data_IF_034238844695
#
_entry.id   IF_034238844695
#
_cell.length_a   1.000
_cell.length_b   1.000
_cell.length_c   1.000
_cell.angle_alpha   90.00
_cell.angle_beta   90.00
_cell.angle_gamma   90.00
#
_symmetry.space_group_name_H-M   'P 1'
#
loop_
_entity.id
_entity.type
_entity.pdbx_description
1 polymer ?
#
# COMPACT_ATOMS: atom_id res chain seq x y z
N UNK A 1 13.29 -12.61 12.04
CA UNK A 1 13.49 -13.34 11.23
C UNK A 1 14.77 -13.01 10.20
N UNK A 2 16.27 -13.61 10.51
CA UNK A 2 17.08 -13.77 9.13
C UNK A 2 16.77 -13.33 8.17
N UNK A 3 17.95 -13.33 7.27
CA UNK A 3 19.57 -13.34 7.07
C UNK A 3 20.04 -13.09 5.97
N UNK A 4 21.30 -12.09 5.54
CA UNK A 4 22.35 -12.42 4.72
C UNK A 4 21.93 -13.02 3.07
N UNK A 5 22.29 -12.29 2.38
CA UNK A 5 23.34 -12.82 1.08
C UNK A 5 24.65 -12.30 1.00
N UNK A 6 25.97 -12.71 1.24
CA UNK A 6 27.11 -12.06 0.82
C UNK A 6 27.59 -12.59 -0.51
N UNK A 7 28.30 -12.07 -1.46
CA UNK A 7 29.11 -13.38 -2.45
C UNK A 7 29.44 -12.17 -3.43
N UNK A 8 30.60 -11.73 -3.82
CA UNK A 8 32.28 -12.75 -3.57
C UNK A 8 33.03 -11.23 -3.94
N UNK A 9 34.72 -12.28 -3.44
CA UNK A 9 35.49 -12.99 -3.60
C UNK A 9 36.55 -12.14 -5.46
N UNK A 10 37.69 -11.75 -5.09
CA UNK A 10 38.34 -12.58 -5.82
C UNK A 10 39.51 -12.09 -5.51
N UNK A 11 40.69 -13.16 -5.71
CA UNK A 11 41.98 -13.01 -5.27
C UNK A 11 42.89 -13.43 -5.95
N UNK A 12 44.01 -13.01 -6.04
CA UNK A 12 45.52 -13.59 -7.12
C UNK A 12 45.43 -13.23 -8.76
N UNK A 13 46.78 -13.00 -9.05
CA UNK A 13 47.65 -13.90 -9.79
C UNK A 13 48.47 -12.97 -10.70
N UNK A 14 50.00 -12.64 -9.98
CA UNK A 14 50.76 -12.23 -10.95
C UNK A 14 51.63 -13.60 -11.86
N UNK A 15 52.47 -13.41 -12.98
CA UNK A 15 53.78 -14.33 -13.78
C UNK A 15 54.43 -13.43 -14.01
N UNK A 16 55.46 -14.17 -13.09
CA UNK A 16 56.82 -14.29 -13.93
C UNK A 16 57.57 -14.43 -15.19
N UNK A 17 58.69 -13.75 -15.24
CA UNK A 17 59.62 -13.49 -16.09
C UNK A 17 60.10 -14.89 -17.20
N UNK A 18 60.75 -14.50 -17.92
CA UNK A 18 61.58 -15.93 -18.54
C UNK A 18 63.14 -15.02 -19.23
N UNK A 19 63.93 -15.97 -19.19
CA UNK A 19 65.99 -15.87 -18.85
C UNK A 19 66.32 -14.95 -19.79
N UNK A 20 67.81 -14.98 -19.59
CA UNK A 20 68.72 -14.73 -20.74
C UNK A 20 69.01 -16.12 -21.35
N UNK A 21 70.12 -15.87 -22.47
CA UNK A 21 71.49 -16.37 -21.96
C UNK A 21 72.23 -15.48 -23.04
N UNK A 22 73.43 -15.91 -22.41
CA UNK A 22 75.18 -15.46 -22.84
C UNK A 22 75.36 -16.39 -24.45
N UNK A 23 76.09 -15.77 -24.31
CA UNK A 23 77.75 -16.30 -24.85
C UNK A 23 78.89 -15.53 -24.95
N UNK A 24 80.06 -16.31 -25.13
CA UNK A 24 81.37 -15.88 -24.91
C UNK A 24 82.14 -15.56 -27.00
N UNK A 25 83.66 -15.38 -26.14
CA UNK A 25 84.52 -15.51 -27.30
C UNK A 25 84.80 -14.56 -28.16
N UNK A 26 86.24 -14.04 -28.83
CA UNK A 26 87.72 -14.64 -27.98
C UNK A 26 88.99 -13.89 -29.46
N UNK A 27 89.91 -13.59 -27.80
CA UNK A 27 91.37 -13.67 -28.91
C UNK A 27 92.25 -12.79 -29.20
N UNK A 28 92.99 -12.31 -28.63
CA UNK A 28 94.42 -11.76 -28.74
C UNK A 28 95.03 -12.26 -29.87
N UNK A 29 96.81 -11.75 -29.70
CA UNK A 29 97.52 -10.65 -30.02
C UNK A 29 99.21 -10.90 -30.48
N UNK A 30 99.72 -9.79 -31.03
CA UNK A 30 100.88 -9.52 -31.15
C UNK A 30 102.26 -9.62 -32.30
N UNK A 31 103.48 -8.18 -31.73
CA UNK A 31 104.63 -8.60 -32.08
C UNK A 31 105.17 -9.03 -33.33
N UNK A 32 106.43 -8.69 -33.79
CA UNK A 32 107.93 -9.06 -33.75
C UNK A 32 109.12 -7.79 -34.00
N UNK A 33 109.64 -7.99 -32.90
CA UNK A 33 111.14 -6.97 -33.21
C UNK A 33 112.01 -8.54 -33.62
N UNK A 34 112.99 -8.16 -34.79
CA UNK A 34 114.50 -8.27 -34.67
C UNK A 34 115.46 -7.51 -35.48
N UNK A 35 116.37 -7.01 -35.01
CA UNK A 35 117.72 -7.11 -34.76
C UNK A 35 118.51 -7.59 -35.49
N UNK A 36 119.78 -6.66 -35.92
CA UNK A 36 121.40 -6.89 -35.28
C UNK A 36 122.34 -7.38 -36.50
N UNK A 37 123.28 -6.38 -37.10
CA UNK A 37 124.18 -6.79 -36.98
C UNK A 37 125.56 -7.16 -38.45
N UNK A 38 126.72 -6.52 -38.75
CA UNK A 38 128.03 -6.47 -38.82
C UNK A 38 128.06 -6.79 -40.43
N UNK A 39 129.11 -6.32 -40.79
CA UNK A 39 130.63 -5.75 -40.16
C UNK A 39 131.53 -6.69 -40.77
N UNK A 40 132.38 -5.45 -41.78
CA UNK A 40 134.01 -5.71 -42.03
C UNK A 40 134.88 -6.56 -42.72
N UNK A 41 135.37 -5.98 -43.95
CA UNK A 41 137.12 -5.89 -43.86
C UNK A 41 137.65 -7.17 -45.11
N UNK A 42 138.87 -6.30 -44.91
CA UNK A 42 139.55 -6.53 -46.15
C UNK A 42 140.97 -7.55 -45.76
N UNK A 43 141.64 -7.94 -46.90
CA UNK A 43 143.52 -7.90 -46.97
C UNK A 43 143.28 -9.27 -47.92
N UNK A 44 144.71 -9.31 -48.76
CA UNK A 44 145.77 -8.54 -48.81
C UNK A 44 146.73 -9.17 -49.83
N UNK A 45 147.73 -8.62 -51.01
CA UNK A 45 148.54 -8.70 -51.53
C UNK A 45 149.29 -10.51 -51.46
N UNK A 46 149.81 -10.70 -52.57
CA UNK A 46 151.42 -10.53 -52.78
C UNK A 46 151.92 -11.19 -53.84
N UNK A 47 152.58 -10.48 -54.85
CA UNK A 47 153.46 -10.75 -55.55
C UNK A 47 153.78 -12.23 -56.12
N UNK A 48 153.78 -11.79 -57.83
CA UNK A 48 155.66 -11.76 -58.44
C UNK A 48 155.91 -13.39 -59.07
N UNK A 49 156.79 -13.41 -60.18
CA UNK A 49 156.97 -13.01 -60.95
C UNK A 49 157.17 -13.65 -62.35
N UNK A 50 157.01 -13.24 -64.18
CA UNK A 50 157.94 -13.41 -64.92
C UNK A 50 157.36 -14.67 -65.97
N UNK A 51 157.60 -14.54 -67.09
CA UNK A 51 158.11 -13.78 -68.14
C UNK A 51 157.38 -14.01 -69.75
N UNK A 52 157.96 -12.88 -70.49
CA UNK A 52 158.26 -12.73 -72.07
C UNK A 52 157.04 -13.49 -72.89
N UNK A 53 157.01 -11.99 -74.10
CA UNK A 53 156.56 -12.08 -75.54
C UNK A 53 155.45 -11.92 -75.83
N UNK A 54 154.87 -10.29 -76.40
CA UNK A 54 154.41 -10.18 -77.73
C UNK A 54 153.15 -10.21 -77.99
N UNK A 55 151.70 -10.48 -77.00
CA UNK A 55 150.95 -10.36 -76.67
C UNK A 55 149.43 -9.26 -76.40
N UNK A 56 150.21 -9.40 -75.24
CA UNK A 56 149.46 -8.58 -74.13
C UNK A 56 149.61 -6.83 -74.40
N UNK A 57 149.78 -5.79 -75.40
CA UNK A 57 149.60 -5.05 -75.80
C UNK A 57 148.46 -4.53 -76.27
N UNK A 58 147.87 -5.95 -77.22
CA UNK A 58 146.22 -5.89 -78.05
C UNK A 58 145.20 -6.40 -77.23
N UNK A 59 145.41 -7.05 -75.82
CA UNK A 59 144.33 -7.48 -74.95
C UNK A 59 144.76 -6.33 -73.60
N UNK A 60 145.73 -5.52 -73.22
CA UNK A 60 145.58 -4.30 -72.80
C UNK A 60 144.12 -2.66 -73.21
N UNK A 61 144.89 -2.84 -74.40
CA UNK A 61 143.51 -2.20 -75.57
C UNK A 61 142.24 -2.32 -75.26
N UNK A 62 141.66 -3.21 -74.89
CA UNK A 62 140.64 -3.64 -75.21
C UNK A 62 140.12 -3.87 -73.75
N UNK A 63 140.79 -4.03 -72.30
CA UNK A 63 140.32 -4.26 -71.22
C UNK A 63 140.05 -2.97 -71.18
N UNK A 64 141.00 -1.75 -70.81
CA UNK A 64 140.30 -0.57 -70.97
C UNK A 64 139.23 0.06 -71.96
N UNK A 65 138.57 -0.74 -72.92
CA UNK A 65 137.73 -0.05 -73.69
C UNK A 65 136.23 -0.84 -72.71
N UNK A 66 136.43 -1.86 -72.62
CA UNK A 66 135.29 -2.29 -71.74
C UNK A 66 135.21 -2.45 -70.61
N UNK A 67 136.21 -1.58 -69.35
CA UNK A 67 136.26 -0.66 -68.04
C UNK A 67 135.34 0.22 -68.17
N UNK A 68 135.64 1.13 -69.80
CA UNK A 68 134.89 2.61 -69.17
C UNK A 68 133.47 2.25 -69.37
N UNK A 69 132.84 1.61 -70.46
CA UNK A 69 131.61 1.00 -70.31
C UNK A 69 130.67 0.62 -69.45
N UNK A 70 131.74 -0.31 -68.19
CA UNK A 70 130.78 -0.70 -67.04
C UNK A 70 131.10 0.25 -66.35
N UNK A 71 131.90 1.60 -66.49
CA UNK A 71 131.17 2.71 -65.19
C UNK A 71 130.37 3.16 -66.00
N UNK A 72 130.26 3.94 -66.97
CA UNK A 72 128.78 4.41 -67.50
C UNK A 72 127.83 3.67 -67.24
N UNK A 73 127.58 2.01 -67.45
CA UNK A 73 125.97 1.68 -67.12
C UNK A 73 125.95 1.58 -65.29
N UNK A 74 127.41 1.31 -64.42
CA UNK A 74 126.92 1.80 -63.10
C UNK A 74 126.30 2.88 -62.68
N UNK A 75 126.78 4.35 -63.40
CA UNK A 75 126.56 5.70 -63.13
C UNK A 75 124.81 5.45 -63.32
N UNK A 76 124.65 5.21 -64.45
CA UNK A 76 123.16 4.93 -64.73
C UNK A 76 122.38 3.69 -64.27
N UNK A 77 122.81 3.21 -63.83
CA UNK A 77 121.75 1.92 -62.69
C UNK A 77 121.74 2.86 -61.50
N UNK A 78 122.89 4.12 -60.84
CA UNK A 78 123.12 4.31 -59.66
C UNK A 78 121.95 5.46 -59.80
N UNK A 79 121.91 6.37 -60.44
CA UNK A 79 120.98 7.54 -61.07
C UNK A 79 119.36 7.31 -61.53
N UNK A 80 119.41 5.72 -61.61
CA UNK A 80 117.89 5.02 -62.01
C UNK A 80 117.25 4.89 -60.24
N UNK A 81 118.11 4.32 -59.59
CA UNK A 81 117.60 3.76 -58.25
C UNK A 81 117.31 5.18 -57.14
N UNK A 82 118.06 6.38 -57.34
CA UNK A 82 117.84 7.67 -56.74
C UNK A 82 116.67 8.21 -57.40
N UNK A 83 116.03 8.10 -58.32
CA UNK A 83 114.90 8.55 -59.07
C UNK A 83 113.80 7.94 -58.71
N UNK A 84 114.29 6.21 -58.43
CA UNK A 84 113.18 5.51 -57.41
C UNK A 84 112.83 5.47 -56.18
N UNK A 85 113.97 5.97 -55.50
CA UNK A 85 113.69 6.27 -53.82
C UNK A 85 112.45 7.83 -53.77
N UNK A 86 113.06 8.55 -54.43
CA UNK A 86 112.21 9.73 -54.51
C UNK A 86 110.90 10.00 -54.77
N UNK A 87 110.10 9.03 -55.86
CA UNK A 87 108.78 8.86 -56.21
C UNK A 87 108.04 8.60 -55.07
N UNK A 88 108.94 7.26 -54.21
CA UNK A 88 108.25 6.57 -53.27
C UNK A 88 107.86 7.45 -51.92
N UNK A 89 108.67 8.29 -51.81
CA UNK A 89 108.55 9.39 -50.40
C UNK A 89 107.61 10.18 -50.75
N UNK A 90 107.18 11.01 -52.19
CA UNK A 90 106.05 11.92 -52.33
C UNK A 90 104.92 11.11 -52.03
N UNK A 91 104.44 10.12 -52.93
CA UNK A 91 103.54 9.02 -53.36
C UNK A 91 102.77 8.89 -51.78
N UNK A 92 104.07 8.79 -50.45
CA UNK A 92 103.50 8.35 -49.13
C UNK A 92 102.94 9.53 -48.41
N UNK A 93 103.10 10.74 -49.03
CA UNK A 93 102.85 11.74 -47.89
C UNK A 93 101.62 12.35 -48.63
N UNK A 94 101.56 11.93 -49.56
CA UNK A 94 100.14 12.27 -50.75
C UNK A 94 98.92 11.32 -50.05
N UNK A 95 99.38 10.07 -49.71
CA UNK A 95 98.18 8.95 -49.41
C UNK A 95 97.98 9.28 -47.85
N UNK A 96 98.47 10.08 -47.22
CA UNK A 96 98.61 10.11 -45.99
C UNK A 96 97.55 11.27 -45.31
N UNK A 97 97.75 12.32 -46.37
CA UNK A 97 96.95 13.43 -46.43
C UNK A 97 95.37 13.58 -46.94
N UNK A 98 95.20 12.82 -47.82
CA UNK A 98 93.93 11.88 -48.30
C UNK A 98 93.05 11.27 -47.20
N UNK A 99 94.06 10.46 -46.40
CA UNK A 99 93.37 9.52 -45.41
C UNK A 99 92.91 10.27 -44.46
N UNK A 100 93.95 11.83 -44.10
CA UNK A 100 93.55 12.59 -42.97
C UNK A 100 92.34 13.50 -43.55
N UNK A 101 92.39 13.55 -44.93
CA UNK A 101 91.37 14.63 -45.19
C UNK A 101 89.54 13.56 -45.08
N UNK A 102 89.46 12.80 -45.56
CA UNK A 102 88.68 11.25 -45.41
C UNK A 102 87.85 10.91 -44.31
N UNK A 103 89.01 11.17 -43.08
CA UNK A 103 88.49 10.98 -41.65
C UNK A 103 87.94 12.08 -41.03
N UNK A 104 87.94 13.20 -41.48
CA UNK A 104 87.44 14.44 -41.14
C UNK A 104 86.39 14.80 -40.91
N UNK A 105 86.21 14.30 -42.93
CA UNK A 105 84.98 14.51 -43.56
C UNK A 105 84.02 13.31 -43.63
N UNK A 106 84.33 12.19 -42.73
CA UNK A 106 83.73 11.03 -42.01
C UNK A 106 83.47 11.58 -40.32
N UNK A 107 84.24 12.15 -39.96
CA UNK A 107 83.81 12.72 -38.44
C UNK A 107 82.44 13.32 -38.42
N UNK A 108 82.92 14.34 -39.70
CA UNK A 108 81.69 15.65 -39.96
C UNK A 108 80.29 15.06 -40.23
N UNK A 109 80.60 14.32 -41.24
CA UNK A 109 78.73 13.54 -41.22
C UNK A 109 78.60 12.71 -40.09
N UNK A 110 79.53 12.12 -39.33
CA UNK A 110 78.80 11.52 -37.94
C UNK A 110 78.07 12.80 -37.07
N UNK A 111 78.55 13.61 -37.08
CA UNK A 111 78.32 14.79 -36.22
C UNK A 111 76.84 15.01 -36.55
N UNK A 112 77.08 15.54 -38.08
CA UNK A 112 75.80 16.25 -38.31
C UNK A 112 74.24 14.94 -38.44
N UNK A 113 74.70 13.32 -38.54
CA UNK A 113 73.54 12.60 -38.47
C UNK A 113 73.57 12.94 -36.95
N UNK A 114 74.09 12.56 -35.92
CA UNK A 114 73.92 12.49 -34.22
C UNK A 114 73.15 13.86 -33.96
N UNK A 115 73.82 15.19 -34.54
CA UNK A 115 72.16 16.00 -34.35
C UNK A 115 71.02 16.00 -35.18
N UNK A 116 70.84 14.90 -36.83
CA UNK A 116 69.78 15.06 -37.32
C UNK A 116 69.03 13.94 -35.89
N UNK A 117 69.58 13.43 -35.25
CA UNK A 117 68.74 11.99 -34.63
C UNK A 117 68.51 12.49 -33.28
N UNK A 118 68.96 13.83 -32.51
CA UNK A 118 68.86 14.02 -31.28
C UNK A 118 67.53 15.31 -32.08
N UNK A 119 67.57 15.86 -33.06
CA UNK A 119 66.53 16.89 -33.18
C UNK A 119 65.14 16.16 -33.37
N UNK A 120 65.32 14.76 -34.17
CA UNK A 120 64.55 13.79 -34.30
C UNK A 120 63.54 13.13 -33.12
N UNK A 121 64.73 12.88 -32.30
CA UNK A 121 63.84 12.65 -31.02
C UNK A 121 63.64 13.69 -29.95
N UNK A 122 63.89 15.16 -30.16
CA UNK A 122 63.16 16.16 -29.48
C UNK A 122 61.55 16.02 -29.73
N UNK A 123 62.33 15.98 -31.53
CA UNK A 123 60.64 16.52 -31.90
C UNK A 123 59.43 15.68 -31.70
N UNK A 124 59.84 14.03 -31.75
CA UNK A 124 58.88 12.95 -31.57
C UNK A 124 58.57 13.46 -29.96
N UNK A 125 59.55 13.64 -28.79
CA UNK A 125 59.33 13.87 -27.44
C UNK A 125 57.98 15.37 -27.35
N UNK A 126 58.40 16.38 -28.08
CA UNK A 126 57.47 17.22 -28.30
C UNK A 126 55.63 16.73 -28.67
N UNK A 127 56.04 16.07 -29.25
CA UNK A 127 54.42 14.93 -30.62
C UNK A 127 53.83 14.52 -29.44
N UNK A 128 54.49 13.56 -28.34
CA UNK A 128 54.08 13.19 -27.29
C UNK A 128 53.61 13.25 -26.14
N UNK A 129 54.24 15.04 -25.85
CA UNK A 129 53.56 15.49 -24.91
C UNK A 129 52.89 16.00 -25.23
N UNK A 130 52.57 16.96 -26.67
CA UNK A 130 51.12 17.23 -26.96
C UNK A 130 49.91 16.27 -27.14
N UNK A 131 50.25 15.35 -27.31
CA UNK A 131 49.11 14.59 -27.51
C UNK A 131 48.75 13.88 -26.11
N UNK A 132 49.77 14.07 -24.81
CA UNK A 132 49.44 13.86 -23.44
C UNK A 132 48.62 14.71 -22.98
N UNK A 133 48.99 16.18 -23.53
CA UNK A 133 48.10 17.22 -23.13
C UNK A 133 46.91 17.65 -23.65
N UNK A 134 46.45 16.97 -24.90
CA UNK A 134 45.51 17.17 -25.54
C UNK A 134 44.61 15.79 -25.12
N UNK A 135 44.92 14.80 -24.47
CA UNK A 135 44.56 13.78 -23.82
C UNK A 135 43.77 14.27 -22.06
N UNK A 136 44.41 14.82 -21.62
CA UNK A 136 44.39 15.02 -20.58
C UNK A 136 43.25 16.43 -20.43
N UNK A 137 43.48 17.33 -22.17
CA UNK A 137 42.71 18.35 -21.80
C UNK A 137 40.81 17.55 -22.10
N UNK A 138 41.18 16.86 -23.20
CA UNK A 138 39.46 16.00 -23.69
C UNK A 138 39.26 15.30 -22.24
N UNK A 139 40.16 14.83 -21.67
CA UNK A 139 39.69 14.33 -20.10
C UNK A 139 39.08 15.06 -18.97
N UNK A 140 39.90 16.19 -19.15
CA UNK A 140 39.26 17.41 -18.23
C UNK A 140 37.73 17.53 -18.43
N UNK A 141 37.94 17.77 -19.75
CA UNK A 141 35.94 18.08 -20.44
C UNK A 141 35.08 17.08 -20.19
N UNK A 142 35.39 16.25 -20.30
CA UNK A 142 34.55 14.85 -20.16
C UNK A 142 34.29 14.64 -18.61
N UNK A 143 35.18 14.52 -18.08
CA UNK A 143 34.86 15.06 -16.65
C UNK A 143 33.93 16.24 -16.16
N UNK A 144 33.90 17.34 -16.85
CA UNK A 144 33.17 18.52 -16.67
C UNK A 144 31.59 18.39 -17.34
N UNK A 145 31.62 17.47 -18.12
CA UNK A 145 30.54 17.37 -18.97
C UNK A 145 29.48 16.32 -17.80
N UNK A 146 30.25 15.25 -17.50
CA UNK A 146 29.71 14.52 -16.85
C UNK A 146 28.91 15.08 -15.24
N UNK A 147 29.89 16.05 -15.20
CA UNK A 147 29.87 16.58 -13.40
C UNK A 147 28.65 17.20 -13.95
N UNK A 148 28.39 18.34 -14.88
CA UNK A 148 27.04 18.71 -15.51
C UNK A 148 25.70 17.72 -15.61
N UNK A 149 26.07 16.76 -16.03
CA UNK A 149 25.32 15.96 -16.46
C UNK A 149 24.67 15.75 -15.27
N UNK A 150 25.25 15.13 -14.44
CA UNK A 150 24.96 14.18 -13.44
C UNK A 150 24.44 15.64 -12.57
N UNK A 151 24.79 16.84 -12.42
CA UNK A 151 23.99 18.34 -11.43
C UNK A 151 22.67 17.90 -11.93
N UNK A 152 22.58 18.46 -12.99
CA UNK A 152 21.00 18.41 -13.90
C UNK A 152 20.36 17.31 -13.63
N UNK A 153 20.75 15.68 -13.74
CA UNK A 153 19.81 14.60 -13.23
C UNK A 153 19.40 14.48 -12.03
N UNK A 154 20.49 15.79 -10.65
CA UNK A 154 20.04 15.81 -9.77
C UNK A 154 18.94 16.80 -9.01
N UNK A 155 19.25 17.61 -10.16
CA UNK A 155 18.41 18.90 -10.11
C UNK A 155 16.76 18.57 -10.26
N UNK A 156 16.66 17.70 -11.78
CA UNK A 156 15.39 17.00 -12.12
C UNK A 156 14.71 16.01 -10.89
N UNK A 157 15.01 15.49 -10.34
CA UNK A 157 15.20 14.17 -9.61
C UNK A 157 14.49 15.41 -8.56
N UNK A 158 15.09 16.01 -7.72
CA UNK A 158 14.79 16.73 -6.57
C UNK A 158 13.29 17.65 -6.89
N UNK A 159 13.56 18.14 -8.55
CA UNK A 159 11.92 18.94 -8.65
C UNK A 159 10.77 17.98 -8.87
N UNK A 160 10.71 16.70 -9.00
CA UNK A 160 9.75 15.81 -9.23
C UNK A 160 9.53 15.07 -8.01
N UNK A 161 10.52 14.68 -7.13
CA UNK A 161 10.41 14.38 -5.51
C UNK A 161 9.63 15.63 -4.76
N UNK A 162 9.83 16.53 -5.15
CA UNK A 162 9.05 17.73 -4.18
C UNK A 162 7.63 18.28 -4.93
N UNK A 163 7.44 17.83 -5.96
CA UNK A 163 6.41 18.18 -6.78
C UNK A 163 5.22 16.51 -6.22
N UNK A 164 5.41 15.24 -6.50
CA UNK A 164 4.99 14.40 -5.93
C UNK A 164 4.68 14.23 -4.59
N UNK A 165 5.32 15.28 -3.61
CA UNK A 165 5.42 15.21 -2.16
C UNK A 165 4.09 16.52 -1.73
N UNK A 166 4.31 17.29 -2.72
CA UNK A 166 3.11 18.64 -2.86
C UNK A 166 2.09 17.51 -3.10
N UNK A 167 1.76 16.89 -4.00
CA UNK A 167 0.92 16.27 -4.43
C UNK A 167 0.02 15.14 -3.78
N UNK A 168 0.90 14.45 -3.15
CA UNK A 168 0.80 13.52 -1.30
C UNK A 168 0.35 14.57 -0.32
N UNK A 169 0.61 15.92 0.03
CA UNK A 169 0.38 16.75 1.09
C UNK A 169 -1.01 17.40 0.41
N UNK A 170 -1.30 17.48 -0.65
CA UNK A 170 -2.61 18.02 -1.32
C UNK A 170 -3.79 16.99 -1.03
N UNK A 171 -3.32 15.51 -1.73
CA UNK A 171 -4.63 14.88 -1.61
C UNK A 171 -4.62 14.01 -0.44
N UNK A 172 -3.52 14.28 0.94
CA UNK A 172 -4.27 13.85 2.07
C UNK A 172 -4.87 15.13 2.84
N UNK A 173 -5.01 16.47 2.40
CA UNK A 173 -5.45 16.82 2.78
C UNK A 173 -6.96 17.59 2.44
N UNK A 174 -7.04 16.87 1.44
CA UNK A 174 -8.22 16.77 0.78
C UNK A 174 -9.11 15.51 1.59
N UNK A 175 -8.65 14.49 1.52
CA UNK A 175 -8.99 13.41 2.34
C UNK A 175 -9.35 13.44 3.69
N UNK A 176 -8.40 14.22 4.55
CA UNK A 176 -9.08 14.97 5.42
C UNK A 176 -10.39 15.64 6.01
N UNK A 177 -10.09 16.66 4.59
CA UNK A 177 -11.11 17.39 4.85
C UNK A 177 -12.76 16.88 4.99
N UNK A 178 -12.63 15.49 3.85
CA UNK A 178 -13.68 14.69 3.37
C UNK A 178 -14.72 14.21 4.10
N UNK A 179 -13.47 13.50 4.94
CA UNK A 179 -13.27 12.96 6.14
C UNK A 179 -14.02 13.48 7.02
N UNK A 180 -13.83 14.80 7.74
CA UNK A 180 -14.41 15.96 8.50
C UNK A 180 -15.69 15.75 8.11
N UNK A 181 -16.27 16.00 7.12
CA UNK A 181 -17.46 16.29 6.38
C UNK A 181 -18.30 15.34 6.63
N UNK A 182 -18.06 13.64 6.48
CA UNK A 182 -18.66 12.64 6.56
C UNK A 182 -18.77 12.81 8.37
N UNK A 183 -17.75 12.72 9.22
CA UNK A 183 -18.21 12.87 10.16
C UNK A 183 -19.28 13.72 11.12
N UNK A 184 -19.45 14.94 10.24
CA UNK A 184 -19.82 15.69 10.60
C UNK A 184 -21.52 15.64 10.46
N UNK A 185 -21.49 14.66 8.94
CA UNK A 185 -22.81 14.60 8.54
C UNK A 185 -23.58 13.48 9.44
N UNK A 186 -22.52 12.37 9.63
CA UNK A 186 -23.16 11.41 10.41
C UNK A 186 -23.59 11.85 11.94
N UNK A 187 -23.04 13.03 12.84
CA UNK A 187 -22.75 13.15 13.65
C UNK A 187 -24.48 14.17 13.92
N UNK A 188 -24.99 14.70 13.02
CA UNK A 188 -26.20 15.56 12.74
C UNK A 188 -26.81 15.00 12.43
N UNK A 189 -27.09 13.69 11.40
CA UNK A 189 -27.78 12.37 11.23
C UNK A 189 -28.30 11.51 12.71
N UNK A 190 -27.14 11.37 12.74
CA UNK A 190 -27.26 10.15 14.58
C UNK A 190 -27.79 11.46 15.42
N UNK A 191 -27.81 12.93 15.84
CA UNK A 191 -28.32 14.08 16.69
C UNK A 191 -29.82 14.05 15.97
N UNK A 192 -30.54 13.96 15.07
CA UNK A 192 -31.72 14.06 14.37
C UNK A 192 -32.52 12.82 15.03
N UNK A 193 -32.31 11.45 14.52
CA UNK A 193 -32.31 10.28 14.82
C UNK A 193 -32.50 10.37 16.09
N UNK A 194 -31.78 10.78 17.00
CA UNK A 194 -32.17 10.56 18.63
C UNK A 194 -32.78 11.57 19.02
N UNK A 195 -33.18 12.76 18.57
CA UNK A 195 -34.26 13.52 18.61
C UNK A 195 -35.57 13.45 18.04
N UNK A 196 -35.82 12.77 17.09
CA UNK A 196 -37.11 11.91 16.18
C UNK A 196 -37.09 10.94 17.68
N UNK A 197 -35.99 10.06 18.13
CA UNK A 197 -36.89 8.82 19.05
C UNK A 197 -37.10 8.99 19.95
N UNK A 198 -36.30 10.40 20.78
CA UNK A 198 -36.90 11.27 21.78
C UNK A 198 -38.50 11.28 21.39
N UNK A 199 -38.91 12.35 20.57
CA UNK A 199 -40.04 13.00 20.40
C UNK A 199 -41.19 12.21 20.47
N UNK A 200 -41.12 11.02 19.44
CA UNK A 200 -41.69 9.82 19.29
C UNK A 200 -41.77 8.97 20.47
N UNK A 201 -41.27 8.71 21.40
CA UNK A 201 -41.41 8.79 22.80
C UNK A 201 -42.12 9.52 23.68
N UNK A 202 -42.11 10.49 23.72
CA UNK A 202 -42.88 11.82 24.36
C UNK A 202 -44.42 11.69 24.05
N UNK A 203 -44.40 11.40 22.55
CA UNK A 203 -45.73 11.19 21.83
C UNK A 203 -46.35 10.66 22.43
N UNK A 204 -45.65 9.21 22.32
CA UNK A 204 -46.31 7.54 22.86
C UNK A 204 -47.11 7.72 24.30
N UNK A 205 -45.73 8.45 25.30
CA UNK A 205 -46.00 8.34 26.73
C UNK A 205 -47.56 9.36 26.68
N UNK A 206 -47.16 10.05 25.97
CA UNK A 206 -48.40 11.49 26.43
C UNK A 206 -49.51 10.81 25.69
N UNK A 207 -49.58 9.64 24.91
CA UNK A 207 -51.27 8.84 24.08
C UNK A 207 -51.23 8.07 25.21
N UNK A 208 -50.10 6.93 25.91
CA UNK A 208 -50.38 6.56 27.04
C UNK A 208 -51.22 6.75 28.24
N UNK A 209 -50.74 8.17 28.43
CA UNK A 209 -51.11 9.02 29.66
C UNK A 209 -52.86 9.10 29.87
N UNK A 210 -52.98 10.21 28.68
CA UNK A 210 -54.25 10.19 27.89
C UNK A 210 -55.06 9.31 27.95
N UNK A 211 -54.98 7.82 27.18
CA UNK A 211 -55.52 6.81 27.58
C UNK A 211 -56.29 6.53 28.62
N UNK A 212 -55.40 6.13 29.50
CA UNK A 212 -55.12 5.96 30.81
C UNK A 212 -56.16 6.65 31.75
N UNK A 213 -56.33 8.66 30.90
CA UNK A 213 -57.14 9.21 31.86
C UNK A 213 -58.12 9.01 30.99
N UNK A 214 -59.01 8.62 30.09
CA UNK A 214 -59.90 8.25 29.03
C UNK A 214 -60.15 7.13 30.14
N UNK A 215 -59.62 6.08 30.37
CA UNK A 215 -59.95 5.00 30.57
C UNK A 215 -60.88 5.25 32.07
N UNK A 216 -59.98 5.86 33.23
CA UNK A 216 -60.49 6.47 34.31
C UNK A 216 -61.72 7.29 34.31
N UNK A 217 -61.71 8.36 33.76
CA UNK A 217 -63.06 8.84 32.89
C UNK A 217 -64.04 8.15 32.74
N UNK A 218 -64.32 6.92 31.82
CA UNK A 218 -64.99 6.25 31.37
C UNK A 218 -65.55 5.33 32.88
N UNK A 219 -64.60 4.79 33.28
CA UNK A 219 -65.08 4.57 34.58
C UNK A 219 -65.72 5.11 35.78
N UNK A 220 -64.99 5.99 35.42
CA UNK A 220 -65.97 6.96 36.71
C UNK A 220 -67.55 7.99 36.33
N UNK A 221 -67.36 7.94 34.92
CA UNK A 221 -69.02 8.27 34.14
C UNK A 221 -69.61 6.85 34.78
N UNK A 222 -69.47 5.60 34.46
CA UNK A 222 -69.76 4.39 34.43
C UNK A 222 -70.03 4.33 36.15
N UNK A 223 -69.68 4.35 36.92
CA UNK A 223 -69.80 4.79 38.22
C UNK A 223 -70.78 5.37 39.03
N UNK A 224 -70.86 6.90 37.78
CA UNK A 224 -71.66 8.16 38.25
C UNK A 224 -73.09 7.80 37.73
N UNK A 225 -72.95 7.43 36.13
CA UNK A 225 -74.46 6.85 35.57
C UNK A 225 -75.03 5.86 36.52
N UNK A 226 -74.28 4.68 37.03
CA UNK A 226 -75.00 3.77 37.88
C UNK A 226 -75.31 4.19 39.25
N UNK A 227 -74.68 4.53 40.07
CA UNK A 227 -75.08 5.92 41.23
C UNK A 227 -76.62 6.58 41.30
N UNK A 228 -76.55 7.22 40.48
CA UNK A 228 -78.03 7.78 39.80
C UNK A 228 -78.97 6.99 39.43
N UNK A 229 -78.82 5.43 38.55
CA UNK A 229 -80.28 5.07 38.32
C UNK A 229 -80.52 4.26 39.74
N UNK A 230 -79.78 3.62 40.70
CA UNK A 230 -80.18 2.78 41.80
C UNK A 230 -80.80 3.09 42.55
N UNK A 231 -80.58 4.47 43.51
CA UNK A 231 -81.86 4.83 44.24
C UNK A 231 -83.21 4.96 43.39
N UNK A 232 -83.54 5.40 42.64
CA UNK A 232 -84.64 5.64 41.61
C UNK A 232 -85.22 3.88 41.35
N UNK A 233 -84.43 3.12 40.76
CA UNK A 233 -85.28 1.68 40.46
C UNK A 233 -86.10 1.22 41.97
N UNK A 234 -85.04 1.26 42.66
CA UNK A 234 -85.64 0.61 44.24
C UNK A 234 -87.04 1.22 44.68
N UNK A 235 -87.03 2.86 44.24
CA UNK A 235 -88.02 3.21 44.34
C UNK A 235 -89.34 3.37 43.64
N UNK A 236 -89.09 2.50 41.93
CA UNK A 236 -90.15 2.29 41.03
C UNK A 236 -90.52 0.62 41.42
N UNK A 237 -90.06 0.31 42.19
CA UNK A 237 -89.64 -1.69 42.28
C UNK A 237 -91.03 -1.88 43.35
N UNK A 238 -90.63 -0.72 44.45
CA UNK A 238 -91.11 -0.61 45.40
C UNK A 238 -92.88 -0.26 45.00
N UNK A 239 -92.89 -0.39 44.23
CA UNK A 239 -94.57 0.30 43.65
C UNK A 239 -95.19 -0.51 42.91
N UNK A 240 -94.52 -1.53 42.36
CA UNK A 240 -94.81 -2.56 41.31
C UNK A 240 -95.26 -1.96 39.99
N UNK A 241 -94.57 -0.73 39.78
CA UNK A 241 -95.22 -0.65 38.30
C UNK A 241 -93.97 -0.70 37.33
N UNK A 242 -93.93 -1.64 36.71
CA UNK A 242 -93.14 -2.20 35.46
C UNK A 242 -94.08 -1.37 34.57
N UNK A 243 -93.49 -0.31 35.03
CA UNK A 243 -93.65 0.85 33.74
C UNK A 243 -92.86 1.40 32.44
N UNK A 244 -92.94 2.52 31.35
CA UNK A 244 -92.35 2.96 30.62
C UNK A 244 -90.83 3.33 30.99
N UNK A 245 -91.21 3.95 32.45
CA UNK A 245 -89.48 4.30 32.57
C UNK A 245 -88.76 3.40 33.23
N UNK A 246 -89.37 2.53 33.78
CA UNK A 246 -88.28 1.18 34.57
C UNK A 246 -87.65 0.68 32.94
N UNK A 247 -88.29 0.47 31.93
CA UNK A 247 -88.04 -0.32 31.04
C UNK A 247 -87.41 -0.01 30.34
N UNK A 248 -87.10 2.39 30.18
CA UNK A 248 -85.73 3.00 29.42
C UNK A 248 -84.89 2.86 30.67
N UNK A 249 -85.11 2.37 32.00
CA UNK A 249 -84.03 2.68 32.46
C UNK A 249 -82.87 1.00 32.86
N UNK A 250 -83.81 0.22 32.41
CA UNK A 250 -82.86 -1.05 32.17
C UNK A 250 -82.62 -1.15 30.60
N UNK A 251 -83.53 -0.71 29.84
CA UNK A 251 -82.64 -0.35 28.28
C UNK A 251 -81.33 0.21 28.74
N UNK A 252 -81.18 1.36 29.19
CA UNK A 252 -80.03 2.04 29.78
C UNK A 252 -79.09 1.34 30.23
N UNK A 253 -79.41 0.81 31.01
CA UNK A 253 -78.42 -0.37 31.79
C UNK A 253 -77.76 -1.59 31.31
N UNK A 254 -78.95 -1.97 30.41
CA UNK A 254 -78.24 -3.32 29.47
C UNK A 254 -77.44 -2.77 28.52
N UNK A 255 -77.65 -1.96 28.00
CA UNK A 255 -77.14 -1.55 26.68
C UNK A 255 -75.76 -0.24 27.04
N UNK A 256 -75.36 -0.08 28.30
CA UNK A 256 -74.25 0.33 29.14
C UNK A 256 -73.06 -0.46 29.27
N UNK A 257 -73.25 -1.69 29.47
CA UNK A 257 -72.76 -2.99 29.85
C UNK A 257 -72.24 -3.41 28.51
N UNK A 258 -73.37 -3.58 27.60
CA UNK A 258 -73.11 -3.76 25.97
C UNK A 258 -71.73 -2.54 25.34
N UNK A 259 -71.96 -1.39 25.79
CA UNK A 259 -71.06 -0.57 25.51
C UNK A 259 -69.66 -0.36 26.14
N UNK A 260 -69.29 -0.81 27.22
CA UNK A 260 -68.23 -1.03 27.75
C UNK A 260 -67.62 -2.13 27.15
N UNK A 261 -67.71 -2.55 25.67
CA UNK A 261 -66.98 -3.84 24.97
C UNK A 261 -66.58 -2.65 24.01
N UNK A 262 -66.69 -1.72 23.53
CA UNK A 262 -66.66 -0.70 22.47
C UNK A 262 -65.15 -0.44 22.79
N UNK A 263 -64.47 0.14 23.64
CA UNK A 263 -62.82 0.14 23.82
C UNK A 263 -62.18 -1.22 23.32
N UNK A 264 -62.52 -2.53 24.57
CA UNK A 264 -62.37 -3.59 24.03
C UNK A 264 -61.93 -3.88 22.54
N UNK A 265 -63.04 -3.87 21.94
CA UNK A 265 -62.83 -4.39 20.32
C UNK A 265 -62.27 -3.34 19.50
N UNK A 266 -62.26 -1.77 19.70
CA UNK A 266 -61.23 -0.91 19.20
C UNK A 266 -59.47 -1.71 19.43
N UNK A 267 -59.25 -1.97 20.61
CA UNK A 267 -57.83 -2.10 20.96
C UNK A 267 -57.26 -3.38 20.46
N UNK A 268 -58.57 -4.26 20.30
CA UNK A 268 -57.72 -5.63 19.36
C UNK A 268 -57.86 -5.32 17.56
N UNK A 269 -58.74 -4.68 17.65
CA UNK A 269 -58.65 -4.36 15.89
C UNK A 269 -57.33 -3.86 15.75
N UNK A 270 -57.21 -2.60 16.85
CA UNK A 270 -55.84 -2.35 16.64
C UNK A 270 -54.31 -2.98 16.74
N UNK A 271 -54.30 -3.78 17.58
CA UNK A 271 -53.63 -5.30 17.79
C UNK A 271 -53.75 -6.06 15.78
N UNK A 272 -55.27 -6.08 15.58
CA UNK A 272 -54.77 -6.90 14.45
C UNK A 272 -54.65 -6.05 13.38
N UNK A 273 -54.30 -4.72 12.99
CA UNK A 273 -54.18 -3.90 12.11
C UNK A 273 -52.15 -4.03 12.28
N UNK A 274 -51.70 -4.19 13.35
CA UNK A 274 -50.58 -3.83 13.84
C UNK A 274 -50.18 -5.17 13.66
N UNK A 275 -50.30 -6.22 13.75
CA UNK A 275 -49.74 -7.85 13.31
C UNK A 275 -50.07 -7.80 11.79
N UNK A 276 -51.35 -7.81 11.57
CA UNK A 276 -51.72 -8.10 10.03
C UNK A 276 -50.79 -7.34 8.83
N UNK A 277 -49.97 -6.18 9.06
CA UNK A 277 -48.84 -5.19 8.64
C UNK A 277 -47.16 -5.88 8.53
N UNK A 278 -47.19 -6.88 9.42
CA UNK A 278 -46.39 -7.49 9.28
C UNK A 278 -46.16 -8.84 8.62
N UNK A 279 -45.50 -8.82 7.42
CA UNK A 279 -45.45 -9.79 6.46
C UNK A 279 -44.16 -10.75 6.60
N UNK A 280 -43.52 -10.19 7.46
CA UNK A 280 -42.48 -11.01 8.30
C UNK A 280 -42.20 -10.63 9.87
N UNK A 281 -42.16 -11.47 10.91
CA UNK A 281 -42.14 -11.68 12.53
C UNK A 281 -41.15 -10.90 12.63
N UNK A 282 -40.19 -10.01 11.75
CA UNK A 282 -39.24 -9.36 12.11
C UNK A 282 -39.38 -8.06 12.42
N UNK A 283 -40.69 -7.65 13.84
CA UNK A 283 -40.81 -6.78 14.44
C UNK A 283 -40.09 -5.59 14.43
N UNK A 284 -39.41 -4.47 14.31
CA UNK A 284 -38.45 -3.59 14.77
C UNK A 284 -38.48 -3.30 16.37
N UNK A 285 -37.50 -2.76 16.98
CA UNK A 285 -37.84 -2.27 18.25
C UNK A 285 -38.89 -1.43 18.55
N UNK A 286 -39.04 -0.52 17.63
CA UNK A 286 -40.12 0.27 17.88
C UNK A 286 -41.52 -0.40 17.86
N UNK A 287 -41.33 -1.21 17.04
CA UNK A 287 -43.06 -1.84 16.53
C UNK A 287 -43.14 -3.23 17.73
N UNK A 288 -41.94 -3.64 18.20
CA UNK A 288 -42.44 -4.48 19.32
C UNK A 288 -43.14 -3.29 20.50
N UNK A 289 -41.74 -2.34 20.92
CA UNK A 289 -42.30 -1.72 22.22
C UNK A 289 -43.84 -0.48 21.69
N UNK A 290 -44.23 -0.76 20.61
CA UNK A 290 -45.58 -0.40 20.36
C UNK A 290 -47.18 -1.64 20.34
N UNK A 291 -46.57 -2.94 20.24
CA UNK A 291 -47.25 -3.84 20.38
C UNK A 291 -47.62 -4.19 22.14
N UNK A 292 -46.38 -3.82 22.67
CA UNK A 292 -46.40 -4.24 23.88
C UNK A 292 -46.96 -3.33 24.96
N UNK A 293 -47.33 -1.70 24.64
CA UNK A 293 -48.11 -1.00 25.14
C UNK A 293 -49.60 -1.31 24.96
N UNK A 294 -49.86 -1.46 23.36
CA UNK A 294 -51.47 -1.70 23.17
C UNK A 294 -51.98 -2.61 23.63
N UNK A 295 -51.25 -3.76 24.24
CA UNK A 295 -51.21 -4.99 24.45
C UNK A 295 -51.55 -4.44 26.57
N UNK A 296 -50.75 -3.58 26.88
CA UNK A 296 -51.17 -3.23 28.08
C UNK A 296 -52.44 -2.55 28.49
N UNK A 297 -52.61 -1.61 27.08
CA UNK A 297 -53.83 -1.07 27.53
C UNK A 297 -55.53 -1.70 27.19
N UNK A 298 -55.32 -3.01 26.59
CA UNK A 298 -56.04 -3.72 26.41
C UNK A 298 -55.98 -4.52 27.89
N UNK A 299 -55.34 -4.84 28.38
CA UNK A 299 -55.15 -5.35 29.71
C UNK A 299 -56.14 -4.65 30.35
N UNK A 300 -55.31 -3.40 30.89
CA UNK A 300 -56.13 -2.43 31.76
C UNK A 300 -57.42 -2.11 31.75
N UNK A 301 -57.87 -2.19 30.02
CA UNK A 301 -59.40 -2.03 29.83
C UNK A 301 -60.47 -3.24 30.27
N UNK A 302 -59.70 -4.74 30.34
CA UNK A 302 -60.23 -5.70 30.27
C UNK A 302 -60.54 -5.56 32.01
N UNK A 303 -59.61 -5.33 32.80
CA UNK A 303 -59.01 -4.87 34.08
C UNK A 303 -60.47 -4.31 34.89
N UNK A 304 -60.90 -3.12 33.97
CA UNK A 304 -61.82 -2.20 34.32
C UNK A 304 -63.15 -3.06 33.80
N UNK A 305 -63.33 -3.22 32.99
CA UNK A 305 -64.53 -4.81 32.55
C UNK A 305 -65.10 -5.60 33.63
N UNK A 306 -63.70 -6.65 34.01
CA UNK A 306 -64.11 -7.23 35.06
C UNK A 306 -64.62 -6.25 36.53
N UNK A 307 -63.96 -5.44 37.08
CA UNK A 307 -64.87 -4.68 38.08
C UNK A 307 -66.09 -4.26 37.74
N UNK A 308 -66.37 -3.30 36.36
CA UNK A 308 -67.53 -3.33 36.35
C UNK A 308 -68.66 -4.46 36.21
N UNK A 309 -68.42 -5.69 35.91
CA UNK A 309 -68.94 -7.26 35.57
C UNK A 309 -69.74 -7.85 37.31
N UNK A 310 -68.05 -7.63 37.92
CA UNK A 310 -67.78 -7.61 39.57
C UNK A 310 -69.04 -7.18 40.60
N UNK A 311 -69.01 -5.46 40.31
CA UNK A 311 -70.06 -4.67 41.13
C UNK A 311 -71.26 -5.12 40.20
N UNK A 312 -71.82 -5.44 39.09
CA UNK A 312 -72.85 -5.53 38.86
C UNK A 312 -73.66 -6.98 38.74
N UNK A 313 -72.19 -7.74 39.23
CA UNK A 313 -73.15 -9.78 39.73
C UNK A 313 -73.38 -8.98 41.66
N UNK A 314 -72.77 -8.52 41.96
CA UNK A 314 -72.99 -8.10 43.26
C UNK A 314 -74.24 -7.43 43.78
N UNK A 315 -74.30 -6.71 42.87
CA UNK A 315 -75.59 -5.72 42.53
C UNK A 315 -76.70 -6.34 42.37
N UNK A 316 -77.10 -7.14 41.27
CA UNK A 316 -78.02 -7.99 40.76
C UNK A 316 -78.39 -9.04 41.98
N UNK A 317 -77.40 -9.53 42.65
CA UNK A 317 -77.67 -10.28 43.65
C UNK A 317 -78.05 -9.87 44.74
N UNK A 318 -78.05 -8.65 45.09
CA UNK A 318 -78.91 -8.05 46.38
C UNK A 318 -80.10 -7.61 45.68
N UNK A 319 -80.49 -7.19 44.76
CA UNK A 319 -81.66 -7.34 43.91
C UNK A 319 -82.74 -8.17 43.88
N UNK A 320 -81.83 -9.33 43.92
CA UNK A 320 -82.28 -10.93 43.71
C UNK A 320 -83.10 -10.77 45.55
N UNK A 321 -82.17 -10.64 45.98
CA UNK A 321 -82.21 -11.28 47.54
C UNK A 321 -84.01 -10.08 47.83
N UNK A 322 -83.56 -9.13 47.83
CA UNK A 322 -85.03 -7.85 48.17
C UNK A 322 -85.89 -8.36 47.07
N UNK A 323 -85.88 -8.99 46.55
CA UNK A 323 -86.64 -9.29 45.26
C UNK A 323 -86.36 -10.29 44.19
N UNK A 324 -87.14 -11.46 45.44
CA UNK A 324 -86.88 -12.72 44.99
C UNK A 324 -88.19 -13.47 43.73
N UNK A 325 -89.25 -12.21 43.70
CA UNK A 325 -90.28 -12.42 42.23
C UNK A 325 -89.74 -12.06 41.16
N UNK A 326 -88.44 -11.60 40.86
CA UNK A 326 -87.86 -10.76 39.71
C UNK A 326 -87.26 -11.79 39.06
N UNK A 327 -87.51 -13.06 38.70
CA UNK A 327 -86.65 -14.09 38.14
C UNK A 327 -85.84 -13.69 36.95
N UNK A 328 -86.58 -12.98 36.57
CA UNK A 328 -85.95 -11.85 34.84
C UNK A 328 -84.20 -11.61 35.36
N UNK A 329 -83.89 -11.12 36.64
CA UNK A 329 -82.55 -10.97 37.29
C UNK A 329 -81.49 -11.90 37.43
N UNK A 330 -81.88 -13.29 37.25
CA UNK A 330 -81.04 -14.61 37.16
C UNK A 330 -80.19 -14.33 36.04
N UNK A 331 -81.38 -14.02 34.69
CA UNK A 331 -80.46 -14.32 33.61
C UNK A 331 -79.49 -13.15 32.99
N UNK A 332 -80.05 -11.59 33.66
CA UNK A 332 -78.71 -10.96 33.63
C UNK A 332 -77.68 -11.50 34.24
N UNK A 333 -78.08 -11.15 35.41
CA UNK A 333 -76.50 -12.03 36.27
C UNK A 333 -75.91 -13.19 35.91
N UNK A 334 -76.28 -14.17 35.17
CA UNK A 334 -75.68 -15.54 34.53
C UNK A 334 -75.01 -14.34 33.49
N UNK A 335 -75.38 -14.00 32.59
CA UNK A 335 -74.96 -13.31 31.68
C UNK A 335 -73.61 -12.23 31.75
N UNK A 336 -73.93 -11.37 33.47
CA UNK A 336 -72.72 -10.45 33.82
C UNK A 336 -71.57 -11.58 34.09
N UNK A 337 -71.55 -12.98 34.47
CA UNK A 337 -71.17 -13.58 35.43
C UNK A 337 -70.03 -14.48 34.21
N UNK A 338 -71.11 -14.77 32.86
CA UNK A 338 -70.35 -15.69 31.86
C UNK A 338 -69.34 -14.37 31.16
N UNK A 339 -69.92 -13.15 31.31
CA UNK A 339 -68.86 -12.18 30.70
C UNK A 339 -67.60 -11.94 31.48
N UNK A 340 -68.06 -11.64 32.67
CA UNK A 340 -66.52 -11.76 33.64
C UNK A 340 -66.03 -12.91 33.54
N UNK A 341 -66.29 -14.08 32.91
CA UNK A 341 -65.13 -15.32 33.04
C UNK A 341 -64.70 -15.34 31.85
N UNK A 342 -64.80 -15.05 30.59
CA UNK A 342 -64.60 -14.97 29.68
C UNK A 342 -63.72 -13.45 29.09
N UNK A 343 -64.21 -12.50 30.09
CA UNK A 343 -62.85 -11.29 30.20
C UNK A 343 -61.11 -11.95 31.02
N UNK A 344 -61.55 -12.34 32.31
CA UNK A 344 -60.41 -13.27 32.86
C UNK A 344 -59.91 -13.87 32.31
N UNK A 345 -60.01 -15.19 31.24
CA UNK A 345 -59.68 -16.16 30.24
C UNK A 345 -58.60 -15.30 29.13
N UNK A 346 -59.45 -14.38 28.70
CA UNK A 346 -58.58 -12.95 27.49
C UNK A 346 -57.55 -12.69 28.55
N UNK A 347 -57.77 -11.89 29.81
CA UNK A 347 -56.77 -10.98 30.52
C UNK A 347 -55.64 -12.40 31.00
N UNK A 348 -55.68 -13.61 31.59
CA UNK A 348 -54.61 -14.66 32.17
C UNK A 348 -54.04 -15.45 30.20
N UNK A 349 -55.20 -15.34 29.02
CA UNK A 349 -54.34 -15.19 27.87
C UNK A 349 -53.16 -14.34 27.38
N UNK A 350 -53.36 -13.12 27.50
CA UNK A 350 -52.79 -12.14 27.09
C UNK A 350 -51.43 -11.88 28.13
N UNK A 351 -51.62 -12.38 29.99
CA UNK A 351 -50.85 -12.42 31.03
C UNK A 351 -49.66 -13.47 30.85
N UNK A 352 -50.24 -14.53 30.51
CA UNK A 352 -49.50 -15.89 30.20
C UNK A 352 -48.78 -15.95 28.80
N UNK A 353 -48.78 -15.25 28.23
CA UNK A 353 -48.26 -14.51 26.52
C UNK A 353 -47.59 -13.06 27.02
N UNK A 354 -46.43 -13.78 27.88
CA UNK A 354 -45.49 -12.56 28.28
C UNK A 354 -44.93 -11.80 27.22
N UNK A 355 -45.56 -10.19 27.07
CA UNK A 355 -45.24 -9.56 26.47
C UNK A 355 -44.15 -9.57 25.11
N UNK A 356 -42.90 -10.18 25.64
CA UNK A 356 -42.06 -11.13 24.08
C UNK A 356 -42.85 -11.95 23.16
N UNK A 357 -44.03 -12.32 23.72
CA UNK A 357 -44.20 -13.83 22.92
C UNK A 357 -45.18 -13.84 22.46
N UNK A 358 -46.05 -12.23 22.29
CA UNK A 358 -47.09 -12.06 21.05
C UNK A 358 -46.92 -11.89 19.75
N UNK A 359 -45.32 -12.50 19.51
CA UNK A 359 -44.82 -12.25 18.22
C UNK A 359 -45.30 -14.20 17.85
N UNK A 360 -45.39 -14.84 19.18
CA UNK A 360 -45.46 -16.34 18.11
C UNK A 360 -47.61 -16.43 18.04
N UNK A 361 -47.31 -16.73 16.81
CA UNK A 361 -48.77 -16.87 16.35
C UNK A 361 -49.93 -17.81 16.83
N UNK A 362 -49.45 -18.75 17.50
CA UNK A 362 -49.89 -19.27 18.11
C UNK A 362 -50.80 -18.84 19.58
N UNK A 363 -49.84 -18.11 20.08
CA UNK A 363 -50.66 -17.59 21.12
C UNK A 363 -51.59 -16.31 21.29
N UNK A 364 -51.22 -15.69 19.48
CA UNK A 364 -52.32 -14.03 19.15
C UNK A 364 -53.62 -15.53 18.47
N UNK A 365 -52.99 -16.05 18.34
CA UNK A 365 -54.65 -16.81 17.48
C UNK A 365 -55.61 -17.29 19.10
N UNK A 366 -54.84 -18.03 19.79
CA UNK A 366 -55.34 -18.25 21.05
C UNK A 366 -56.30 -17.04 21.62
N UNK A 367 -55.42 -15.87 21.92
CA UNK A 367 -55.94 -14.52 22.50
C UNK A 367 -57.32 -14.16 21.17
N UNK A 368 -57.48 -14.24 19.86
CA UNK A 368 -58.43 -14.05 18.91
C UNK A 368 -59.30 -14.90 19.32
N UNK A 369 -59.50 -16.03 19.17
CA UNK A 369 -60.55 -17.09 19.86
C UNK A 369 -61.31 -16.51 20.96
N UNK A 370 -60.19 -16.11 22.14
CA UNK A 370 -61.12 -15.54 23.47
C UNK A 370 -61.46 -14.11 23.20
N UNK A 371 -61.13 -13.51 22.63
CA UNK A 371 -61.97 -12.04 22.18
C UNK A 371 -63.18 -12.47 21.28
N UNK A 372 -63.21 -13.55 20.38
CA UNK A 372 -64.63 -13.48 19.68
C UNK A 372 -65.01 -14.23 20.46
N UNK A 373 -65.15 -15.32 21.77
CA UNK A 373 -66.22 -16.20 22.71
C UNK A 373 -66.22 -15.11 23.53
N UNK A 374 -65.54 -13.24 24.03
CA UNK A 374 -65.81 -12.50 24.95
C UNK A 374 -67.09 -11.74 24.03
N UNK A 375 -66.75 -11.49 22.03
CA UNK A 375 -67.65 -10.59 21.95
C UNK A 375 -69.09 -11.19 22.05
N UNK A 376 -69.34 -12.49 21.56
CA UNK A 376 -70.24 -13.26 22.09
C UNK A 376 -70.61 -13.13 22.61
N UNK A 377 -70.18 -13.55 23.93
CA UNK A 377 -70.98 -13.49 25.99
C UNK A 377 -71.73 -11.69 25.64
N UNK A 378 -70.78 -10.62 24.96
CA UNK A 378 -71.57 -9.02 25.42
C UNK A 378 -72.48 -9.07 24.57
N UNK A 379 -72.77 -9.87 22.97
CA UNK A 379 -74.35 -9.40 22.42
C UNK A 379 -75.26 -10.52 22.83
N UNK A 380 -74.67 -11.51 23.62
CA UNK A 380 -76.25 -12.46 24.23
C UNK A 380 -76.66 -11.62 25.76
N UNK A 381 -76.01 -10.53 25.88
CA UNK A 381 -76.94 -9.49 27.20
C UNK A 381 -78.06 -9.48 27.17
N UNK A 382 -78.77 -9.97 27.63
CA UNK A 382 -80.36 -10.03 27.48
C UNK A 382 -80.88 -8.34 26.90
N UNK A 383 -81.91 -8.19 26.37
CA UNK A 383 -82.63 -7.19 25.88
C UNK A 383 -84.02 -7.12 27.07
N UNK A 384 -84.39 -5.89 27.46
CA UNK A 384 -85.57 -5.33 27.52
C UNK A 384 -86.46 -5.99 26.83
N UNK A 385 -86.84 -6.20 25.95
CA UNK A 385 -88.08 -6.60 24.77
C UNK A 385 -88.07 -8.07 25.38
N UNK A 386 -86.42 -9.20 24.86
CA UNK A 386 -86.99 -10.06 25.02
C UNK A 386 -86.83 -10.75 26.83
N UNK A 387 -86.71 -10.34 27.61
CA UNK A 387 -87.22 -10.32 28.72
C UNK A 387 -88.09 -10.61 28.98
N UNK A 388 -88.97 -9.66 28.62
CA UNK A 388 -90.38 -9.23 28.40
C UNK A 388 -90.76 -10.48 27.99
N UNK A 389 -90.65 -10.26 26.63
CA UNK A 389 -90.98 -12.23 26.19
C UNK A 389 -90.95 -13.29 27.08
N UNK A 390 -89.83 -13.77 27.75
CA UNK A 390 -89.55 -14.57 28.01
C UNK A 390 -90.75 -14.87 29.48
N UNK A 391 -90.33 -13.58 30.16
CA UNK A 391 -91.09 -13.54 31.50
C UNK A 391 -92.23 -13.35 31.65
N UNK A 392 -92.92 -12.21 30.53
CA UNK A 392 -94.42 -11.81 30.59
C UNK A 392 -95.12 -12.75 30.07
N UNK A 393 -94.84 -13.62 28.85
CA UNK A 393 -95.91 -15.02 28.60
C UNK A 393 -96.18 -16.23 29.81
N UNK A 394 -95.49 -16.24 31.17
CA UNK A 394 -96.06 -16.74 31.96
C UNK A 394 -96.48 -16.31 33.25
N UNK A 395 -97.41 -15.39 33.16
CA UNK A 395 -98.50 -14.76 33.76
C UNK A 395 -99.30 -15.04 33.77
#
# INVERSE_FOLDING_TARGET
YLCRTYEDFDFAVQPIRPMRPENHFATLPRDFRVNENDGLRATSNDAAPFEDNSEMLKIIKETRKRNEQRREEEEKRHLARMRALTMNDEELIEAERVHMREKREMEEKQKEKDAQDDLERENRLKEMKEIQEQQRKEEERRKKDHEELKEKQALRWNTRENELKKIREETKKDQDEELKKLDAEKGTCLAQSKEESIRMKDDFDNRLRLENEQIEECYQEYCNRWRSQFGYMIVLMKRNEWNRKMENKWTMRLDGLRECFTPIRQSVNSLRMELGNSTRFDFSAIDRSKLEITVNILMKRLEVVMKVMENEVEHIERMTEEHPEAAFLEDIEESVREIREATLDMYTNLEKGEHKSLTDMKKWKQCEESFEDLEKKFDLIPTVSGLKEKYQKGF
#
